data_IF_644420249964
#
_entry.id   IF_644420249964
#
_cell.length_a   1.000
_cell.length_b   1.000
_cell.length_c   1.000
_cell.angle_alpha   90.00
_cell.angle_beta   90.00
_cell.angle_gamma   90.00
#
_symmetry.space_group_name_H-M   'P 1'
#
loop_
_entity.id
_entity.type
_entity.pdbx_description
1 polymer ?
#
# COMPACT_ATOMS: atom_id res chain seq x y z
N UNK A 1 12.23 -9.99 -2.37
CA UNK A 1 13.72 -10.97 -1.58
C UNK A 1 13.71 -10.52 -0.15
N UNK A 2 14.99 -10.30 0.39
CA UNK A 2 15.31 -9.97 1.59
C UNK A 2 14.84 -8.53 1.78
N UNK A 3 15.11 -7.16 1.39
CA UNK A 3 14.60 -5.76 1.32
C UNK A 3 13.01 -5.82 1.70
N UNK A 4 12.46 -6.90 0.48
CA UNK A 4 11.10 -6.48 1.06
C UNK A 4 10.27 -7.05 2.51
N UNK A 5 10.95 -8.15 3.16
CA UNK A 5 10.43 -8.45 4.02
C UNK A 5 11.11 -7.41 5.49
N UNK A 6 12.64 -7.08 5.40
CA UNK A 6 13.12 -6.08 5.93
C UNK A 6 11.98 -4.73 6.42
N UNK A 7 12.13 -3.78 5.13
CA UNK A 7 11.13 -3.26 4.84
C UNK A 7 9.54 -2.97 5.12
N UNK A 8 9.14 -4.27 5.35
CA UNK A 8 7.63 -4.23 6.07
C UNK A 8 7.01 -3.76 6.82
N UNK A 9 5.31 -3.27 6.22
CA UNK A 9 4.76 -2.25 7.24
C UNK A 9 3.44 -3.04 7.32
N UNK A 10 2.88 -2.79 8.43
CA UNK A 10 1.75 -3.35 8.92
C UNK A 10 1.08 -2.89 10.27
N UNK A 11 -0.03 -3.14 10.58
CA UNK A 11 -0.38 -2.72 12.09
C UNK A 11 -1.07 -3.88 12.47
N UNK A 12 -0.97 -5.04 12.41
CA UNK A 12 -1.82 -6.11 13.37
C UNK A 12 -3.02 -6.63 12.42
N UNK A 13 -3.83 -5.99 11.34
CA UNK A 13 -4.66 -5.60 10.76
C UNK A 13 -4.66 -6.38 9.57
N UNK A 14 -3.50 -5.24 8.75
CA UNK A 14 -2.71 -5.37 7.30
C UNK A 14 -1.22 -5.56 7.54
N UNK A 15 -1.01 -6.12 6.95
CA UNK A 15 0.35 -6.28 6.51
C UNK A 15 0.82 -6.39 4.96
N UNK A 16 2.03 -5.16 4.85
CA UNK A 16 2.82 -5.40 3.30
C UNK A 16 4.21 -5.19 3.00
N UNK A 17 4.57 -6.48 2.07
CA UNK A 17 5.85 -6.05 2.00
C UNK A 17 5.91 -5.18 1.37
N UNK A 18 7.02 -4.73 1.48
CA UNK A 18 8.08 -4.09 0.48
C UNK A 18 7.98 -3.63 -0.68
N UNK A 19 7.28 -4.39 -1.71
CA UNK A 19 7.31 -3.89 -2.83
C UNK A 19 7.53 -2.67 -3.43
N UNK A 20 7.80 -2.56 -5.12
CA UNK A 20 8.04 -1.20 -5.31
C UNK A 20 6.76 -0.53 -5.50
N UNK A 21 6.68 0.20 -6.00
CA UNK A 21 5.63 1.02 -6.70
C UNK A 21 5.38 0.86 -8.08
N UNK A 22 6.67 1.00 -8.45
CA UNK A 22 6.54 0.30 -10.30
C UNK A 22 6.83 -1.02 -10.17
N UNK A 23 6.24 -1.69 -11.63
CA UNK A 23 6.74 -3.20 -11.39
C UNK A 23 7.81 -3.80 -12.20
N UNK A 24 8.01 -5.22 -11.72
CA UNK A 24 9.10 -5.74 -12.11
C UNK A 24 8.84 -7.43 -12.64
N UNK A 25 9.36 -7.84 -13.91
CA UNK A 25 8.92 -9.25 -14.10
C UNK A 25 9.77 -10.10 -13.33
N UNK A 26 8.89 -11.14 -12.36
CA UNK A 26 8.82 -12.28 -11.49
C UNK A 26 9.21 -11.46 -10.42
N UNK A 27 8.28 -9.98 -9.52
CA UNK A 27 8.16 -9.95 -8.64
C UNK A 27 7.03 -9.81 -7.93
N UNK A 28 7.00 -10.50 -6.65
CA UNK A 28 6.38 -10.56 -5.29
C UNK A 28 5.46 -9.78 -4.96
N UNK A 29 4.32 -9.40 -5.25
CA UNK A 29 3.68 -8.09 -4.42
C UNK A 29 2.26 -8.67 -3.39
N UNK A 30 3.26 -8.59 -1.97
CA UNK A 30 2.17 -9.35 -0.91
C UNK A 30 1.69 -8.47 0.30
N UNK A 31 0.24 -8.29 0.52
CA UNK A 31 -0.40 -7.34 1.24
C UNK A 31 -1.72 -8.68 1.55
N UNK A 32 -1.42 -8.40 2.89
CA UNK A 32 -2.04 -9.65 3.76
C UNK A 32 -3.40 -9.13 4.89
N UNK A 33 -4.07 -9.47 5.09
CA UNK A 33 -5.29 -9.26 6.41
C UNK A 33 -5.71 -10.36 7.28
N UNK A 34 -5.67 -9.71 8.46
CA UNK A 34 -5.60 -11.05 9.31
C UNK A 34 -6.62 -11.63 9.61
N UNK A 35 -6.96 -12.78 9.58
CA UNK A 35 -8.20 -13.57 9.53
C UNK A 35 -8.93 -14.05 8.52
N UNK A 36 -8.31 -13.73 7.01
CA UNK A 36 -8.61 -14.50 5.52
C UNK A 36 -7.99 -15.32 5.01
N UNK A 37 -7.93 -16.62 6.39
CA UNK A 37 -6.95 -17.86 5.95
C UNK A 37 -7.82 -18.50 4.99
N UNK A 38 -7.24 -19.25 3.87
CA UNK A 38 -7.96 -19.79 2.71
C UNK A 38 -7.31 -21.13 2.24
N UNK A 39 -7.83 -21.70 1.76
CA UNK A 39 -7.40 -23.07 0.65
C UNK A 39 -7.91 -22.90 -0.46
N UNK A 40 -7.43 -23.26 -1.88
CA UNK A 40 -7.25 -23.32 -3.15
C UNK A 40 -8.13 -25.20 -3.58
N UNK A 41 -8.11 -25.78 -2.61
CA UNK A 41 -8.86 -27.13 -2.97
C UNK A 41 -8.39 -28.07 -1.76
N UNK A 42 -9.01 -28.77 -1.81
CA UNK A 42 -8.81 -30.40 -0.58
C UNK A 42 -7.39 -30.88 0.05
N UNK A 43 -6.34 -30.57 -1.57
CA UNK A 43 -5.01 -31.00 -1.48
C UNK A 43 -3.60 -30.19 -1.11
N UNK A 44 -4.23 -29.25 -0.65
CA UNK A 44 -3.95 -27.85 -0.40
C UNK A 44 -3.99 -27.68 0.82
N UNK A 45 -2.82 -27.03 1.64
CA UNK A 45 -2.68 -26.15 2.97
C UNK A 45 -3.59 -25.04 2.87
N UNK A 46 -4.30 -24.99 4.37
CA UNK A 46 -4.34 -23.80 4.74
C UNK A 46 -3.90 -22.57 4.76
N UNK A 47 -3.79 -21.30 3.99
CA UNK A 47 -2.67 -19.89 3.30
C UNK A 47 -2.92 -18.69 4.41
N UNK A 48 -2.38 -17.89 4.17
CA UNK A 48 -3.28 -16.27 4.61
C UNK A 48 -2.81 -16.43 2.80
N UNK A 49 -4.10 -15.62 2.14
CA UNK A 49 -3.67 -15.76 0.89
C UNK A 49 -3.54 -13.88 0.56
N UNK A 50 -3.01 -13.82 -0.59
CA UNK A 50 -2.20 -12.29 -1.20
C UNK A 50 -3.38 -11.88 -1.56
N UNK A 51 -3.54 -11.02 -0.57
CA UNK A 51 -4.76 -9.67 -1.46
C UNK A 51 -4.66 -9.55 -2.56
N UNK A 52 -5.38 -8.79 -3.47
CA UNK A 52 -5.15 -7.58 -4.44
C UNK A 52 -3.70 -6.74 -4.14
N UNK A 53 -3.36 -6.41 -4.74
CA UNK A 53 -2.19 -5.28 -4.85
C UNK A 53 -2.65 -3.99 -4.96
N UNK A 54 -2.38 -3.40 -3.98
CA UNK A 54 -2.83 -1.83 -3.83
C UNK A 54 -1.84 -0.74 -3.80
N UNK A 55 -0.63 -1.10 -4.19
CA UNK A 55 0.59 -1.00 -3.86
C UNK A 55 1.36 -0.17 -5.39
N UNK A 56 1.01 -0.33 -6.47
CA UNK A 56 0.85 -0.74 -7.89
C UNK A 56 1.01 1.28 -8.03
N UNK A 57 1.78 2.08 -8.71
CA UNK A 57 1.82 2.93 -9.03
C UNK A 57 2.63 3.01 -10.30
N UNK A 58 2.12 3.15 -11.75
CA UNK A 58 2.90 3.23 -12.93
C UNK A 58 3.05 4.25 -13.32
N UNK A 59 4.38 5.33 -13.32
CA UNK A 59 4.71 6.18 -14.12
C UNK A 59 4.80 6.08 -15.31
N UNK A 60 5.02 7.39 -16.04
CA UNK A 60 5.63 7.48 -17.47
C UNK A 60 6.16 8.79 -17.53
N UNK A 61 7.21 8.92 -18.48
CA UNK A 61 7.47 10.12 -18.37
C UNK A 61 7.71 10.27 -19.69
N UNK A 62 7.36 11.52 -20.34
CA UNK A 62 7.97 11.41 -21.64
C UNK A 62 7.25 10.21 -22.79
N UNK A 63 6.51 9.08 -22.32
CA UNK A 63 5.67 8.14 -22.95
C UNK A 63 6.75 6.89 -22.32
N UNK A 64 7.77 7.22 -21.70
CA UNK A 64 8.82 6.12 -21.32
C UNK A 64 7.95 5.79 -19.85
N UNK A 65 8.40 4.10 -19.55
CA UNK A 65 7.70 4.22 -18.24
C UNK A 65 8.87 3.91 -17.43
N UNK A 66 8.70 4.59 -16.07
CA UNK A 66 9.63 4.61 -15.30
C UNK A 66 9.86 3.63 -14.40
N UNK A 67 11.34 3.07 -14.71
CA UNK A 67 11.85 1.61 -13.85
C UNK A 67 13.13 1.74 -13.60
N UNK A 68 13.93 1.34 -12.68
CA UNK A 68 15.07 1.65 -12.22
C UNK A 68 16.20 0.89 -12.82
N UNK A 69 15.61 -0.26 -13.58
CA UNK A 69 16.57 -0.84 -14.57
C UNK A 69 16.07 -0.46 -16.09
N UNK A 70 15.96 0.57 -16.55
CA UNK A 70 15.69 1.55 -17.45
C UNK A 70 16.65 2.91 -16.96
N UNK A 71 17.22 3.30 -18.05
CA UNK A 71 17.59 4.28 -18.19
C UNK A 71 19.40 4.11 -17.33
N UNK A 72 19.92 5.48 -16.62
CA UNK A 72 20.71 5.63 -15.24
C UNK A 72 20.73 6.10 -13.76
N UNK A 73 20.75 5.44 -12.51
CA UNK A 73 20.71 5.62 -11.47
C UNK A 73 21.47 6.85 -10.91
N UNK A 74 21.65 7.89 -10.62
CA UNK A 74 22.39 8.88 -10.00
C UNK A 74 22.73 8.73 -8.78
N UNK A 75 21.26 8.36 -8.27
CA UNK A 75 21.33 8.07 -6.44
C UNK A 75 19.84 7.51 -5.99
N UNK A 76 20.07 6.74 -4.82
CA UNK A 76 18.94 5.80 -4.55
C UNK A 76 19.13 5.95 -3.17
N UNK A 77 18.10 5.94 -2.41
CA UNK A 77 18.41 5.87 -1.01
C UNK A 77 16.90 5.31 -0.98
N UNK A 78 16.77 4.28 0.39
CA UNK A 78 15.36 3.89 0.92
C UNK A 78 15.58 3.58 2.06
N UNK A 79 14.79 4.07 2.80
CA UNK A 79 14.30 3.66 4.29
C UNK A 79 13.65 3.63 5.27
N UNK A 80 13.37 2.86 6.15
CA UNK A 80 12.16 2.59 7.00
C UNK A 80 12.47 3.43 8.58
N UNK A 81 11.98 4.06 8.22
CA UNK A 81 11.61 4.88 9.86
C UNK A 81 10.61 4.30 11.02
N UNK A 82 11.89 3.74 11.97
CA UNK A 82 10.72 2.54 13.18
C UNK A 82 10.36 3.71 13.63
N UNK A 83 10.49 4.78 14.12
CA UNK A 83 9.63 5.69 15.08
C UNK A 83 8.18 5.85 14.61
N UNK A 84 8.14 5.87 13.62
CA UNK A 84 7.49 6.45 12.39
C UNK A 84 6.04 5.80 11.66
N UNK A 85 6.94 4.44 11.58
CA UNK A 85 6.60 3.39 10.64
C UNK A 85 6.59 3.87 9.23
N UNK A 86 6.84 5.16 8.71
CA UNK A 86 6.94 5.57 7.44
C UNK A 86 8.52 4.89 7.02
N UNK A 87 8.31 4.37 5.50
CA UNK A 87 8.82 3.69 3.91
C UNK A 87 9.05 5.12 3.02
N UNK A 88 10.24 5.57 3.36
CA UNK A 88 10.91 6.37 1.94
C UNK A 88 11.28 5.57 0.95
N UNK A 89 11.37 6.11 -0.39
CA UNK A 89 12.49 6.05 -1.54
C UNK A 89 12.30 7.63 -1.89
N UNK A 90 14.14 7.42 -2.63
CA UNK A 90 14.61 8.84 -2.58
C UNK A 90 15.15 8.86 -3.72
N UNK A 91 15.08 8.88 -5.33
CA UNK A 91 15.81 8.84 -6.56
C UNK A 91 16.21 9.75 -6.68
N UNK A 92 17.30 10.18 -7.87
CA UNK A 92 17.46 10.82 -9.19
C UNK A 92 17.90 9.75 -10.12
N UNK A 93 17.11 9.98 -10.93
CA UNK A 93 16.87 8.91 -12.38
C UNK A 93 17.47 9.69 -13.70
N UNK A 94 17.73 9.71 -14.70
CA UNK A 94 18.15 9.49 -15.70
C UNK A 94 17.38 9.20 -16.99
N UNK A 95 15.95 9.14 -17.62
CA UNK A 95 15.69 8.65 -18.30
C UNK A 95 16.42 7.73 -19.42
N UNK A 96 15.87 7.00 -20.54
CA UNK A 96 16.77 6.21 -21.33
C UNK A 96 16.88 7.43 -22.59
N UNK A 97 16.36 8.45 -22.66
CA UNK A 97 16.30 9.85 -23.75
C UNK A 97 17.27 10.94 -22.82
N UNK A 98 18.18 10.61 -22.06
CA UNK A 98 18.88 11.35 -21.11
C UNK A 98 18.54 12.29 -20.52
N UNK A 99 16.76 12.68 -19.84
CA UNK A 99 16.63 13.50 -19.48
C UNK A 99 16.45 13.10 -17.89
N UNK A 100 16.56 13.81 -16.77
CA UNK A 100 16.69 13.94 -15.46
C UNK A 100 15.71 14.54 -14.34
N UNK A 101 15.23 13.72 -13.23
CA UNK A 101 14.44 13.24 -12.96
C UNK A 101 14.62 13.46 -11.16
N UNK A 102 13.81 14.12 -10.04
CA UNK A 102 13.77 13.55 -8.72
C UNK A 102 12.78 13.10 -8.96
N UNK A 103 12.59 11.42 -7.91
CA UNK A 103 11.41 11.16 -7.66
C UNK A 103 11.34 11.10 -6.01
N UNK A 104 10.44 11.20 -5.44
CA UNK A 104 10.25 10.66 -4.01
C UNK A 104 8.74 10.01 -3.57
N UNK A 105 9.05 8.69 -3.15
CA UNK A 105 8.14 7.52 -2.68
C UNK A 105 7.98 8.07 -1.53
N UNK A 106 6.85 7.75 -1.08
CA UNK A 106 6.51 7.97 0.75
C UNK A 106 5.26 7.20 1.27
N UNK A 107 5.28 6.13 2.28
CA UNK A 107 4.18 4.96 2.13
C UNK A 107 3.73 4.91 3.82
N UNK A 108 3.21 4.45 4.21
CA UNK A 108 2.64 4.22 5.82
C UNK A 108 1.09 3.41 5.80
N UNK A 109 1.44 2.78 6.80
CA UNK A 109 0.41 1.70 7.56
C UNK A 109 0.02 2.38 8.26
N UNK A 110 -1.17 2.84 8.52
CA UNK A 110 -2.06 3.55 9.61
C UNK A 110 -1.84 2.40 11.11
N UNK A 111 -1.46 3.02 12.00
CA UNK A 111 -1.72 2.66 13.52
C UNK A 111 -2.54 2.60 14.21
N UNK A 112 -3.14 3.87 13.96
CA UNK A 112 -4.46 4.53 14.60
C UNK A 112 -5.59 4.44 14.06
N UNK A 113 -5.51 3.98 12.70
CA UNK A 113 -6.59 3.24 11.33
C UNK A 113 -6.55 1.76 10.88
N UNK A 114 -6.96 0.73 11.44
CA UNK A 114 -5.81 -0.52 11.34
C UNK A 114 -6.49 -0.85 9.39
N UNK A 115 -7.56 0.04 9.14
CA UNK A 115 -8.05 -0.45 7.73
C UNK A 115 -7.25 0.24 6.77
N UNK A 116 -7.04 1.83 6.82
CA UNK A 116 -6.22 2.41 6.11
C UNK A 116 -4.70 2.34 5.75
N UNK A 117 -4.66 2.25 5.12
CA UNK A 117 -2.85 2.83 4.22
C UNK A 117 -2.69 4.09 3.01
N UNK A 118 -1.60 4.96 3.27
CA UNK A 118 -1.43 5.60 2.28
C UNK A 118 -0.29 5.61 1.73
N UNK A 119 -0.19 6.48 0.64
CA UNK A 119 1.10 6.46 -0.31
C UNK A 119 1.09 7.76 -1.59
N UNK A 120 2.12 8.14 -1.57
CA UNK A 120 2.50 9.30 -2.03
C UNK A 120 3.70 9.47 -2.94
N UNK A 121 3.62 9.95 -3.93
CA UNK A 121 4.98 9.97 -5.13
C UNK A 121 5.19 11.29 -5.59
N UNK A 122 5.97 12.02 -5.62
CA UNK A 122 6.87 13.20 -6.23
C UNK A 122 7.64 13.13 -7.37
N UNK A 123 7.08 13.79 -7.94
CA UNK A 123 8.38 13.59 -9.00
C UNK A 123 8.69 14.89 -10.09
N UNK A 124 9.85 15.05 -10.00
CA UNK A 124 10.32 16.56 -10.47
C UNK A 124 11.37 16.55 -11.71
N UNK A 125 10.97 17.43 -12.64
CA UNK A 125 11.10 17.40 -13.58
C UNK A 125 12.90 18.53 -13.68
N UNK A 126 14.27 17.79 -13.47
CA UNK A 126 15.31 19.32 -13.21
C UNK A 126 15.79 19.91 -14.56
N UNK A 127 15.39 19.69 -15.44
CA UNK A 127 16.39 19.71 -17.24
C UNK A 127 15.69 20.55 -17.61
N UNK A 128 14.03 20.21 -17.83
CA UNK A 128 12.89 20.53 -19.13
C UNK A 128 11.92 19.74 -18.77
N UNK A 129 10.88 20.91 -18.75
CA UNK A 129 9.21 20.66 -18.53
C UNK A 129 9.35 18.57 -19.25
N UNK A 130 8.13 18.73 -18.45
CA UNK A 130 7.77 17.14 -18.77
C UNK A 130 6.43 16.24 -18.92
N UNK A 131 6.02 15.73 -20.15
CA UNK A 131 4.54 14.87 -19.85
C UNK A 131 4.51 13.84 -18.88
N UNK A 132 4.26 13.77 -17.40
CA UNK A 132 4.26 12.57 -16.52
C UNK A 132 2.47 12.37 -16.62
N UNK A 133 2.48 10.78 -16.70
CA UNK A 133 1.10 9.96 -17.08
C UNK A 133 1.24 9.18 -15.47
N UNK A 134 0.78 9.21 -15.07
CA UNK A 134 0.30 8.04 -13.77
C UNK A 134 -0.83 7.51 -14.00
N UNK A 135 -0.70 5.79 -13.75
CA UNK A 135 -1.75 5.00 -13.64
C UNK A 135 -1.20 4.59 -12.74
N UNK A 136 -2.38 4.05 -11.57
CA UNK A 136 -2.68 3.67 -10.21
C UNK A 136 -4.15 3.22 -9.83
N UNK A 137 -3.43 2.06 -9.21
CA UNK A 137 -5.29 1.45 -8.87
C UNK A 137 -5.02 0.02 -8.44
N UNK A 138 -6.13 -0.97 -8.12
CA UNK A 138 -6.04 -2.04 -7.66
C UNK A 138 -5.74 -3.59 -8.25
N UNK A 139 -5.00 -3.98 -8.08
CA UNK A 139 -4.83 -5.26 -9.33
C UNK A 139 -4.56 -6.59 -8.44
N UNK A 140 -5.99 -7.52 -8.94
CA UNK A 140 -6.00 -8.78 -8.59
C UNK A 140 -5.58 -9.74 -9.63
N UNK A 141 -4.53 -9.58 -10.23
CA UNK A 141 -3.83 -10.30 -10.45
C UNK A 141 -2.77 -11.26 -9.55
N UNK A 142 -2.77 -10.73 -8.38
CA UNK A 142 -1.41 -11.54 -7.37
C UNK A 142 -2.06 -13.07 -7.08
N UNK A 143 -1.25 -13.69 -6.38
CA UNK A 143 -1.19 -15.17 -6.68
C UNK A 143 -0.59 -15.65 -5.64
N UNK A 144 -0.58 -16.58 -4.83
CA UNK A 144 0.56 -17.42 -3.62
C UNK A 144 0.87 -18.08 -4.24
N UNK A 145 2.20 -17.96 -4.59
CA UNK A 145 3.20 -18.85 -5.55
C UNK A 145 2.17 -19.77 -6.98
N UNK A 146 1.38 -18.91 -7.20
CA UNK A 146 0.40 -19.53 -8.72
C UNK A 146 -0.80 -19.72 -8.48
N UNK A 147 -1.25 -19.63 -7.13
CA UNK A 147 -2.60 -19.87 -6.58
C UNK A 147 -3.09 -18.98 -6.10
N UNK A 148 -3.90 -18.85 -7.24
CA UNK A 148 -5.51 -17.33 -6.99
C UNK A 148 -6.23 -18.02 -5.61
N UNK A 149 -6.89 -17.52 -4.76
CA UNK A 149 -7.59 -17.48 -3.87
C UNK A 149 -8.35 -16.98 -3.89
N UNK A 150 -8.79 -15.88 -4.82
CA UNK A 150 -9.91 -15.08 -4.87
C UNK A 150 -11.02 -15.70 -6.31
N UNK A 151 -11.88 -15.86 -5.95
CA UNK A 151 -13.19 -15.32 -7.07
C UNK A 151 -12.48 -13.64 -7.85
N UNK A 152 -13.27 -13.68 -9.05
CA UNK A 152 -13.00 -12.78 -9.50
C UNK A 152 -14.42 -11.95 -9.40
N UNK A 153 -13.57 -10.94 -8.84
CA UNK A 153 -14.89 -9.68 -8.09
C UNK A 153 -15.97 -8.78 -8.78
N UNK A 154 -16.24 -8.09 -8.05
CA UNK A 154 -17.13 -6.85 -8.60
C UNK A 154 -16.03 -5.76 -8.38
N UNK A 155 -15.59 -4.90 -9.62
CA UNK A 155 -15.02 -3.75 -10.03
C UNK A 155 -16.01 -2.74 -10.14
N UNK A 156 -15.72 -1.39 -9.44
CA UNK A 156 -16.95 -0.13 -9.65
C UNK A 156 -15.63 1.32 -9.49
N UNK A 157 -15.80 2.02 -10.23
CA UNK A 157 -15.59 3.30 -9.60
C UNK A 157 -16.43 4.21 -9.67
N UNK A 158 -16.46 5.05 -8.67
CA UNK A 158 -17.81 6.06 -7.37
C UNK A 158 -17.25 7.48 -7.58
N UNK A 159 -17.86 8.36 -8.23
CA UNK A 159 -17.89 9.94 -8.46
C UNK A 159 -16.38 9.75 -9.30
N UNK A 160 -16.02 9.16 -10.36
CA UNK A 160 -14.62 9.06 -11.25
C UNK A 160 -13.78 8.88 -10.50
N UNK A 161 -13.30 8.71 -9.19
CA UNK A 161 -12.39 9.34 -8.32
C UNK A 161 -12.00 7.98 -7.41
N UNK A 162 -13.04 7.22 -6.91
CA UNK A 162 -12.64 6.47 -5.83
C UNK A 162 -13.20 4.85 -6.59
N UNK A 163 -12.40 4.13 -6.54
CA UNK A 163 -11.88 3.12 -7.43
C UNK A 163 -12.82 1.70 -5.87
N UNK A 164 -13.52 0.75 -6.31
CA UNK A 164 -14.11 -0.22 -5.62
C UNK A 164 -13.76 -2.01 -6.34
N UNK A 165 -12.58 -2.45 -5.34
CA UNK A 165 -12.64 -3.87 -5.32
C UNK A 165 -13.16 -4.85 -4.45
N UNK A 166 -14.17 -5.71 -4.94
CA UNK A 166 -14.82 -6.63 -4.02
C UNK A 166 -14.64 -8.38 -4.48
N UNK A 167 -13.88 -8.65 -3.83
CA UNK A 167 -13.53 -10.06 -4.14
C UNK A 167 -13.98 -11.56 -2.88
N UNK A 168 -14.51 -12.70 -3.17
CA UNK A 168 -14.32 -13.43 -1.96
C UNK A 168 -13.52 -14.73 -2.26
N UNK A 169 -12.95 -14.70 -0.99
CA UNK A 169 -11.90 -16.11 -1.31
C UNK A 169 -12.88 -17.34 -2.00
N UNK A 170 -11.86 -18.43 -2.30
CA UNK A 170 -12.57 -19.50 -3.09
C UNK A 170 -13.22 -20.58 -2.22
N UNK A 171 -12.61 -21.20 -0.96
CA UNK A 171 -13.10 -21.85 -0.09
C UNK A 171 -13.75 -21.58 0.86
N UNK A 172 -13.10 -20.53 1.60
CA UNK A 172 -13.64 -19.65 3.13
C UNK A 172 -14.60 -18.77 2.79
N UNK A 173 -15.11 -18.73 1.43
CA UNK A 173 -16.05 -17.36 1.26
C UNK A 173 -15.99 -16.25 2.36
N UNK A 174 -14.96 -15.57 2.24
CA UNK A 174 -14.56 -14.31 3.00
C UNK A 174 -14.29 -13.12 1.84
N UNK A 175 -15.24 -12.19 2.25
CA UNK A 175 -15.41 -11.35 1.34
C UNK A 175 -14.72 -10.39 1.88
N UNK A 176 -13.69 -9.65 0.71
CA UNK A 176 -12.79 -8.69 0.92
C UNK A 176 -13.32 -8.00 0.08
N UNK A 177 -13.57 -6.56 0.62
CA UNK A 177 -13.75 -4.96 -0.05
C UNK A 177 -12.54 -3.88 -0.22
N UNK A 178 -11.70 -3.85 -1.09
CA UNK A 178 -10.52 -2.91 -0.91
C UNK A 178 -11.37 -1.66 -1.80
N UNK A 179 -10.75 -0.40 -1.55
CA UNK A 179 -10.86 0.47 -1.74
C UNK A 179 -9.95 1.88 -1.61
N UNK A 180 -9.44 2.26 -3.24
CA UNK A 180 -8.44 3.27 -3.38
C UNK A 180 -8.82 4.65 -4.20
N UNK A 181 -8.42 5.92 -3.79
CA UNK A 181 -8.62 7.44 -4.25
C UNK A 181 -7.27 8.05 -4.62
N UNK A 182 -6.70 8.18 -5.71
CA UNK A 182 -6.02 9.17 -6.57
C UNK A 182 -6.23 10.65 -6.26
N UNK A 183 -5.18 11.47 -5.65
CA UNK A 183 -5.74 13.05 -5.48
C UNK A 183 -4.34 13.23 -6.48
N UNK A 184 -4.49 14.67 -7.06
CA UNK A 184 -3.37 15.06 -7.55
C UNK A 184 -2.68 16.72 -7.08
N UNK A 185 -1.47 16.94 -7.05
CA UNK A 185 -0.93 18.43 -6.84
C UNK A 185 -0.12 18.87 -7.76
N UNK A 186 0.10 20.03 -8.30
CA UNK A 186 0.76 20.69 -9.16
C UNK A 186 1.14 21.98 -8.52
N UNK A 187 2.96 22.42 -8.32
CA UNK A 187 3.25 22.88 -7.54
C UNK A 187 2.91 23.08 -6.35
N UNK A 188 2.40 22.04 -5.44
CA UNK A 188 1.53 22.43 -4.59
C UNK A 188 -0.04 22.44 -4.68
N UNK A 189 -0.57 23.28 -5.03
CA UNK A 189 -1.86 23.01 -5.73
C UNK A 189 -2.74 21.80 -5.91
N UNK A 190 -3.48 21.52 -5.46
CA UNK A 190 -4.66 20.53 -6.08
C UNK A 190 -4.79 20.98 -7.17
N UNK A 191 -5.28 19.89 -7.88
CA UNK A 191 -5.57 19.70 -9.55
C UNK A 191 -6.66 18.41 -9.51
N UNK A 192 -7.92 19.28 -10.10
CA UNK A 192 -8.82 18.29 -10.32
C UNK A 192 -8.79 17.72 -12.02
N UNK A 193 -7.79 17.09 -12.32
CA UNK A 193 -7.81 16.48 -13.40
C UNK A 193 -8.80 14.95 -13.63
N UNK A 194 -9.40 15.13 -14.81
CA UNK A 194 -10.02 14.14 -15.02
C UNK A 194 -9.10 12.71 -15.16
N UNK A 195 -9.71 11.50 -14.63
CA UNK A 195 -9.01 10.03 -14.61
C UNK A 195 -10.05 9.07 -15.52
N UNK A 196 -9.16 8.75 -16.19
CA UNK A 196 -9.64 8.03 -17.33
C UNK A 196 -9.68 6.64 -16.62
N UNK A 197 -10.60 6.08 -16.75
CA UNK A 197 -10.72 4.66 -16.12
C UNK A 197 -9.77 3.61 -16.92
N UNK A 198 -9.49 2.39 -16.24
CA UNK A 198 -8.17 1.49 -16.89
C UNK A 198 -8.58 0.10 -16.07
N UNK A 199 -9.67 -0.71 -17.02
CA UNK A 199 -10.32 -1.82 -16.76
C UNK A 199 -9.44 -2.83 -17.53
N UNK A 200 -9.14 -3.99 -16.79
CA UNK A 200 -9.00 -5.36 -17.36
C UNK A 200 -9.30 -6.00 -16.56
N UNK A 201 -9.35 -7.80 -16.74
CA UNK A 201 -9.61 -8.81 -15.93
C UNK A 201 -9.29 -8.85 -14.54
N UNK A 202 -9.36 -8.36 -13.08
CA UNK A 202 -9.26 -8.49 -12.46
C UNK A 202 -8.32 -7.40 -11.79
N UNK A 203 -8.52 -6.33 -13.08
CA UNK A 203 -7.32 -4.93 -12.53
C UNK A 203 -8.30 -3.96 -12.49
N UNK A 204 -8.39 -2.71 -11.47
CA UNK A 204 -8.86 -1.75 -11.90
C UNK A 204 -7.94 -0.50 -11.18
N UNK A 205 -7.80 0.35 -12.41
CA UNK A 205 -6.99 2.04 -12.33
C UNK A 205 -7.72 2.85 -12.99
N UNK A 206 -6.95 3.96 -12.10
CA UNK A 206 -7.06 5.11 -13.53
C UNK A 206 -5.99 5.74 -13.85
N UNK A 207 -6.31 6.85 -15.05
CA UNK A 207 -4.83 7.02 -15.14
C UNK A 207 -4.84 8.78 -15.89
N UNK A 208 -4.20 9.40 -15.36
CA UNK A 208 -4.15 11.04 -15.19
C UNK A 208 -2.95 11.58 -15.80
N UNK A 209 -2.96 12.12 -16.91
CA UNK A 209 -1.41 12.82 -17.48
C UNK A 209 -1.39 14.43 -17.23
N UNK A 210 0.20 14.69 -16.38
CA UNK A 210 0.08 16.42 -16.61
C UNK A 210 1.42 16.77 -17.48
N UNK A 211 1.20 18.05 -17.89
CA UNK A 211 2.61 19.05 -18.07
C UNK A 211 3.54 19.22 -16.99
N UNK A 212 4.40 18.82 -16.52
CA UNK A 212 4.88 19.54 -15.46
C UNK A 212 6.17 20.33 -15.65
N UNK A 213 6.15 21.44 -15.38
CA UNK A 213 7.41 22.40 -15.93
C UNK A 213 8.59 21.87 -15.06
N UNK A 214 9.67 22.46 -15.66
CA UNK A 214 11.74 22.41 -15.15
C UNK A 214 10.90 22.76 -13.63
N UNK A 215 11.44 21.98 -12.57
CA UNK A 215 11.73 22.21 -10.99
C UNK A 215 10.58 22.43 -10.43
N UNK A 216 9.05 22.25 -11.29
CA UNK A 216 7.77 22.19 -10.70
C UNK A 216 7.50 20.82 -10.11
N UNK A 217 6.46 20.55 -9.13
CA UNK A 217 6.74 18.61 -8.59
C UNK A 217 5.18 19.10 -8.97
N UNK A 218 4.60 17.41 -9.84
CA UNK A 218 3.80 16.54 -9.63
C UNK A 218 3.80 15.75 -8.34
N UNK A 219 2.78 15.92 -7.48
CA UNK A 219 2.53 14.95 -6.62
C UNK A 219 0.96 13.78 -6.24
N UNK A 220 1.33 12.63 -5.92
CA UNK A 220 0.70 12.38 -6.28
C UNK A 220 0.13 11.14 -4.58
N UNK A 221 -1.15 11.45 -4.40
CA UNK A 221 -1.47 10.82 -3.38
C UNK A 221 -2.76 9.79 -3.55
N UNK A 222 -2.22 8.50 -3.28
CA UNK A 222 -3.14 7.61 -3.10
C UNK A 222 -3.56 6.97 -1.43
N UNK A 223 -4.97 7.25 -1.17
CA UNK A 223 -5.84 7.02 -0.35
C UNK A 223 -6.22 5.02 0.02
N UNK A 224 -6.07 4.33 0.82
CA UNK A 224 -6.87 2.96 0.49
C UNK A 224 -7.14 2.72 1.88
N UNK A 225 -8.34 1.71 1.95
CA UNK A 225 -8.93 1.03 2.97
C UNK A 225 -9.54 -0.40 2.30
N UNK A 226 -9.30 -1.10 3.36
CA UNK A 226 -9.73 -2.53 3.19
C UNK A 226 -10.77 -3.11 4.43
N UNK A 227 -11.87 -3.50 3.61
CA UNK A 227 -12.55 -4.14 4.74
C UNK A 227 -12.56 -5.74 4.46
N UNK A 228 -12.93 -7.09 5.62
CA UNK A 228 -13.41 -7.85 5.35
C UNK A 228 -14.84 -8.58 5.87
N UNK A 229 -15.15 -9.63 5.94
CA UNK A 229 -16.18 -10.14 6.45
C UNK A 229 -15.68 -10.55 7.67
N UNK A 230 -14.44 -10.96 8.20
CA UNK A 230 -14.12 -11.26 9.50
C UNK A 230 -13.75 -10.34 10.56
N UNK A 231 -14.28 -8.95 10.21
CA UNK A 231 -13.84 -8.12 10.74
C UNK A 231 -14.64 -8.02 12.00
N UNK A 232 -13.97 -7.59 13.04
CA UNK A 232 -14.68 -7.71 14.49
C UNK A 232 -16.20 -7.04 14.64
N UNK A 233 -16.10 -6.04 14.18
CA UNK A 233 -17.59 -5.69 13.88
C UNK A 233 -18.87 -6.28 13.34
N UNK A 234 -18.55 -7.23 12.76
CA UNK A 234 -19.71 -8.20 11.53
C UNK A 234 -20.03 -9.15 12.52
N UNK A 235 -19.32 -9.26 14.06
CA UNK A 235 -19.76 -10.77 14.13
C UNK A 235 -21.16 -10.90 14.83
N UNK A 236 -22.30 -11.85 14.64
CA UNK A 236 -22.98 -12.18 14.40
C UNK A 236 -24.03 -11.62 13.67
N UNK A 237 -23.17 -10.64 12.86
CA UNK A 237 -24.28 -9.78 11.86
C UNK A 237 -24.78 -10.62 10.87
N UNK A 238 -26.53 -10.18 10.18
CA UNK A 238 -26.92 -10.76 9.47
C UNK A 238 -26.71 -9.81 8.16
N UNK A 239 -26.73 -10.34 7.10
CA UNK A 239 -26.32 -9.49 5.59
C UNK A 239 -24.89 -9.02 5.49
N UNK A 240 -24.06 -9.76 6.66
CA UNK A 240 -22.34 -8.95 6.24
C UNK A 240 -22.04 -9.04 4.87
N UNK A 241 -22.16 -9.47 3.85
CA UNK A 241 -22.12 -9.44 2.18
C UNK A 241 -22.34 -7.99 1.70
N UNK A 242 -23.71 -7.35 2.16
CA UNK A 242 -24.35 -6.08 2.41
C UNK A 242 -23.32 -5.17 3.01
N UNK A 243 -23.00 -5.39 4.22
CA UNK A 243 -22.77 -4.61 4.85
C UNK A 243 -20.99 -3.94 4.74
N UNK A 244 -20.28 -5.09 4.71
CA UNK A 244 -18.55 -4.87 4.14
C UNK A 244 -18.70 -4.01 2.90
N UNK A 245 -19.07 -3.66 1.87
CA UNK A 245 -19.02 -2.80 1.05
C UNK A 245 -19.44 -1.28 1.43
N UNK A 246 -20.76 -1.46 1.83
CA UNK A 246 -21.66 -0.19 2.19
C UNK A 246 -20.40 0.60 3.32
N UNK A 247 -20.08 -0.11 3.86
CA UNK A 247 -18.91 0.76 5.79
C UNK A 247 -17.83 0.81 4.85
N UNK A 248 -17.14 -0.08 3.77
CA UNK A 248 -15.35 0.38 3.09
C UNK A 248 -16.01 1.21 2.61
N UNK A 249 -16.92 1.59 1.74
CA UNK A 249 -17.06 2.80 1.03
C UNK A 249 -17.72 4.28 1.61
N UNK A 250 -18.06 4.11 2.69
CA UNK A 250 -18.12 5.12 3.68
C UNK A 250 -17.20 6.12 3.99
N UNK A 251 -16.34 4.72 4.57
CA UNK A 251 -14.58 4.67 5.42
C UNK A 251 -13.96 5.61 3.92
N UNK A 252 -13.80 4.81 2.96
CA UNK A 252 -13.01 5.56 1.82
C UNK A 252 -13.23 7.20 1.81
N UNK A 253 -14.32 7.39 1.72
CA UNK A 253 -15.29 8.81 1.69
C UNK A 253 -14.76 9.52 2.72
N UNK A 254 -14.82 9.04 4.14
CA UNK A 254 -14.33 9.55 5.57
C UNK A 254 -12.42 10.09 5.47
N UNK A 255 -12.00 8.33 5.25
CA UNK A 255 -10.59 9.05 5.02
C UNK A 255 -10.03 10.25 3.82
N UNK A 256 -10.99 10.13 2.57
CA UNK A 256 -10.90 11.23 1.27
C UNK A 256 -11.18 12.52 1.79
N UNK A 257 -11.94 12.85 2.90
CA UNK A 257 -12.21 14.11 3.43
C UNK A 257 -11.08 14.37 4.52
N UNK A 258 -10.65 13.76 5.47
CA UNK A 258 -9.72 13.59 6.15
C UNK A 258 -8.19 14.20 5.73
N UNK A 259 -8.25 13.30 4.75
CA UNK A 259 -6.77 13.51 3.79
C UNK A 259 -5.32 12.63 3.67
N UNK A 260 -4.53 13.06 3.42
CA UNK A 260 -3.28 12.13 3.42
C UNK A 260 -2.38 12.44 4.38
N UNK A 261 -2.06 14.13 4.68
CA UNK A 261 -1.02 14.45 5.52
C UNK A 261 -1.90 13.84 7.56
N UNK A 262 -3.49 14.48 7.47
CA UNK A 262 -3.75 13.83 8.64
C UNK A 262 -3.79 13.20 9.37
N UNK A 263 -4.20 11.62 8.06
CA UNK A 263 -3.84 10.29 8.31
C UNK A 263 -2.66 10.17 9.00
N UNK A 264 -1.57 10.62 8.07
CA UNK A 264 -0.31 10.19 8.47
C UNK A 264 0.10 10.87 9.85
N UNK A 265 -0.26 12.00 10.33
CA UNK A 265 -0.02 12.27 10.97
C UNK A 265 -0.83 11.83 12.32
N UNK A 266 -2.13 11.17 11.89
CA UNK A 266 -2.72 10.11 13.30
C UNK A 266 -1.72 8.84 13.66
N UNK A 267 -1.42 8.31 12.49
CA UNK A 267 -0.63 7.27 12.53
C UNK A 267 0.64 7.31 13.53
N UNK A 268 1.42 8.56 12.94
CA UNK A 268 2.83 9.22 13.72
C UNK A 268 2.58 8.85 15.24
N UNK A 269 1.70 9.78 15.69
CA UNK A 269 0.88 10.31 17.18
C UNK A 269 0.86 8.58 17.76
N UNK A 270 0.35 7.69 16.89
CA UNK A 270 0.19 6.61 16.96
C UNK A 270 1.41 5.35 17.55
N UNK A 271 2.12 5.60 16.52
CA UNK A 271 3.49 4.93 16.52
C UNK A 271 4.03 6.23 17.95
N UNK A 272 4.08 7.36 17.66
CA UNK A 272 4.81 7.72 19.49
C UNK A 272 4.29 6.96 21.19
N UNK A 273 3.15 7.29 20.90
CA UNK A 273 2.55 6.25 21.91
C UNK A 273 2.93 5.05 22.56
N UNK A 274 3.04 4.08 20.96
CA UNK A 274 3.62 2.84 21.34
C UNK A 274 5.14 2.90 21.93
N UNK A 275 5.87 3.51 21.28
CA UNK A 275 7.17 3.74 21.88
C UNK A 275 7.33 4.51 22.95
N UNK A 276 6.65 5.37 23.88
CA UNK A 276 6.70 5.66 25.01
C UNK A 276 6.41 4.75 25.95
N UNK A 277 5.32 3.73 25.64
CA UNK A 277 5.33 2.59 26.55
C UNK A 277 6.00 1.11 26.33
N UNK A 278 6.84 0.84 25.19
CA UNK A 278 7.32 -0.25 24.90
C UNK A 278 8.80 -0.47 24.25
N UNK A 279 9.22 0.79 24.17
CA UNK A 279 10.91 0.97 24.16
C UNK A 279 11.64 0.46 24.77
N UNK A 280 12.68 -0.30 24.76
CA UNK A 280 13.77 -1.19 25.33
C UNK A 280 14.89 -0.23 25.07
N UNK A 281 15.23 0.49 26.00
CA UNK A 281 16.85 1.36 25.64
C UNK A 281 17.90 0.47 26.22
N UNK A 282 18.74 0.50 25.43
CA UNK A 282 19.99 -0.65 26.17
C UNK A 282 21.42 0.39 26.16
N UNK A 283 22.41 -0.15 27.14
CA UNK A 283 23.50 0.65 26.68
C UNK A 283 24.51 -0.68 26.39
N UNK A 284 25.10 0.11 25.07
CA UNK A 284 25.59 -0.92 23.91
C UNK A 284 27.00 0.28 23.40
N UNK A 285 28.12 -0.10 23.20
CA UNK A 285 29.25 0.49 22.34
C UNK A 285 29.01 0.25 21.14
N UNK A 286 27.81 -0.53 20.45
CA UNK A 286 27.62 -0.45 19.28
C UNK A 286 26.18 0.23 19.15
N UNK A 287 25.82 1.51 18.65
CA UNK A 287 24.27 1.82 18.10
C UNK A 287 23.50 1.05 17.16
N UNK A 288 24.33 -0.09 16.56
CA UNK A 288 23.19 -0.80 15.70
C UNK A 288 22.60 -2.22 16.89
N UNK A 289 23.47 -2.32 17.53
CA UNK A 289 22.30 -2.91 18.91
C UNK A 289 21.03 -2.59 19.42
N UNK A 290 21.27 -1.07 19.55
CA UNK A 290 19.85 -0.79 19.88
C UNK A 290 18.52 -0.54 18.41
N UNK A 291 19.32 -0.53 17.56
CA UNK A 291 18.46 -0.37 16.05
C UNK A 291 18.04 -1.75 16.31
N UNK A 292 18.87 -2.81 16.10
CA UNK A 292 18.24 -4.23 16.00
C UNK A 292 16.60 -4.63 16.88
N UNK A 293 16.72 -3.90 18.27
CA UNK A 293 16.36 -4.27 19.02
C UNK A 293 15.16 -3.74 18.88
N UNK A 294 15.31 -2.59 18.37
CA UNK A 294 13.89 -1.48 17.84
C UNK A 294 13.22 -1.81 16.69
N UNK A 295 14.07 -2.43 15.71
CA UNK A 295 13.72 -3.18 14.41
C UNK A 295 12.99 -4.43 15.12
N UNK A 296 12.96 -5.37 15.91
CA UNK A 296 12.70 -6.49 16.27
C UNK A 296 11.50 -6.02 17.31
N UNK A 297 11.18 -5.16 17.87
CA UNK A 297 10.15 -4.60 18.67
C UNK A 297 8.91 -3.99 17.61
N UNK A 298 9.43 -3.06 16.60
CA UNK A 298 8.39 -2.51 15.48
C UNK A 298 8.03 -3.77 14.70
N UNK A 299 8.69 -5.16 14.39
CA UNK A 299 8.25 -5.92 13.70
C UNK A 299 7.38 -7.25 14.63
N UNK A 300 7.24 -7.28 15.87
CA UNK A 300 6.47 -7.60 17.06
C UNK A 300 5.03 -6.99 16.72
N UNK A 301 5.64 -5.33 17.06
CA UNK A 301 4.18 -4.77 16.83
C UNK A 301 2.83 -4.65 15.87
N UNK A 302 3.79 -4.94 14.60
CA UNK A 302 2.97 -4.71 13.27
C UNK A 302 2.43 -5.95 12.55
N UNK A 303 2.63 -7.42 13.67
CA UNK A 303 2.01 -8.33 13.33
C UNK A 303 1.21 -8.88 14.49
N UNK A 304 0.64 -8.33 15.32
CA UNK A 304 -0.21 -8.32 16.29
C UNK A 304 -1.57 -7.92 16.23
N UNK A 305 -2.53 -8.42 15.87
CA UNK A 305 -3.95 -8.24 15.98
C UNK A 305 -4.39 -8.02 18.03
N UNK A 306 -4.37 -6.45 18.30
CA UNK A 306 -4.48 -6.85 20.03
C UNK A 306 -5.77 -6.55 20.38
N UNK A 307 -6.38 -6.17 19.71
CA UNK A 307 -7.76 -6.45 20.13
C UNK A 307 -9.08 -7.33 19.55
N UNK A 308 -8.50 -8.24 19.24
CA UNK A 308 -9.26 -9.19 18.62
C UNK A 308 -8.61 -10.96 18.64
N UNK A 309 -9.09 -11.33 19.74
CA UNK A 309 -8.95 -12.43 20.55
C UNK A 309 -9.01 -13.81 19.37
N UNK A 310 -10.05 -13.84 18.80
CA UNK A 310 -10.28 -14.73 17.31
C UNK A 310 -9.01 -15.09 16.60
N UNK A 311 -8.25 -14.15 16.35
CA UNK A 311 -7.10 -14.31 15.47
C UNK A 311 -5.64 -14.59 16.41
N UNK A 312 -5.32 -15.65 15.91
CA UNK A 312 -3.39 -15.98 16.66
C UNK A 312 -2.37 -15.29 15.69
N UNK A 313 -1.20 -15.12 16.29
CA UNK A 313 0.12 -14.73 15.39
C UNK A 313 0.26 -16.26 14.49
N UNK A 314 0.21 -15.56 13.20
CA UNK A 314 0.71 -16.98 11.92
C UNK A 314 2.19 -16.86 12.34
N UNK A 315 2.35 -17.83 12.08
CA UNK A 315 3.87 -18.85 12.03
C UNK A 315 4.91 -17.96 11.13
N UNK A 316 4.83 -17.03 10.05
CA UNK A 316 5.01 -16.17 9.11
C UNK A 316 4.73 -14.40 9.27
N UNK A 317 3.43 -14.73 10.66
CA UNK A 317 2.84 -13.20 10.75
C UNK A 317 2.36 -12.63 9.39
N UNK A 318 1.98 -11.15 9.22
CA UNK A 318 1.41 -10.98 7.95
C UNK A 318 2.72 -10.56 7.28
N UNK A 319 4.20 -11.16 6.69
CA UNK A 319 5.17 -10.61 6.18
C UNK A 319 5.24 -12.09 4.94
N UNK A 320 4.02 -12.45 4.73
CA UNK A 320 4.28 -13.88 3.85
C UNK A 320 4.90 -15.15 3.73
N UNK A 321 4.71 -15.64 2.55
CA UNK A 321 5.76 -16.82 2.02
C UNK A 321 7.16 -17.01 2.58
#
# INVERSE_FOLDING_TARGET
>A
GKCEAIFCQGNGYLGQRAALEETYVGEKRNLFVTGTFDKFDESEVTELPNLPDMTNMEIFINGDRFRMDSGRLKSYERQLDLQTGILTRDIEWISPKGEQFKLHFERFVSLSDEHTFGQKAEITPLANAATIKVRSGINGCVTNTGTQHFHEGKMRIYDGTIMEMCSETVESEVLCCQYAENRFYLGGAAEKAEQLPVIDRRKLATETAFTVEQGQTLTVEKLCCIHTSRDQIYEGTESVKEKVPADGKHHMEAIGRKGYEALKQESCAAWENYWEKQDIQIESEDAYDQTAVRFALYHLNIMVKRDDDRVGIGAKALSGE
#
